data_IF_603544988673
#
_entry.id   IF_603544988673
#
_cell.length_a   1.000
_cell.length_b   1.000
_cell.length_c   1.000
_cell.angle_alpha   90.00
_cell.angle_beta   90.00
_cell.angle_gamma   90.00
#
_symmetry.space_group_name_H-M   'P 1'
#
loop_
_entity.id
_entity.type
_entity.pdbx_description
1 polymer ?
#
# COMPACT_ATOMS: atom_id res chain seq x y z
N UNK A 1 -26.69 14.35 -23.52
CA UNK A 1 -25.20 15.40 -23.39
C UNK A 1 -24.92 15.50 -21.94
N UNK A 2 -24.02 14.61 -21.31
CA UNK A 2 -24.43 14.82 -20.13
C UNK A 2 -22.49 15.59 -19.39
N UNK A 3 -22.64 16.41 -19.25
CA UNK A 3 -21.77 17.35 -19.01
C UNK A 3 -21.69 16.98 -17.47
N UNK A 4 -20.54 17.04 -16.91
CA UNK A 4 -19.42 17.69 -15.78
C UNK A 4 -19.65 16.91 -14.97
N UNK A 5 -20.09 15.27 -15.09
CA UNK A 5 -19.41 14.73 -13.53
C UNK A 5 -18.00 14.52 -13.42
N UNK A 6 -17.21 15.50 -13.65
CA UNK A 6 -15.74 15.45 -12.98
C UNK A 6 -15.21 14.63 -11.74
N UNK A 7 -14.65 13.58 -11.92
CA UNK A 7 -14.45 12.68 -10.29
C UNK A 7 -13.05 13.75 -9.96
N UNK A 8 -13.54 14.31 -8.69
CA UNK A 8 -12.43 15.50 -8.17
C UNK A 8 -11.68 14.76 -6.93
N UNK A 9 -10.16 14.25 -7.06
CA UNK A 9 -9.25 13.42 -6.48
C UNK A 9 -8.93 14.37 -5.63
N UNK A 10 -8.87 13.55 -4.35
CA UNK A 10 -8.22 14.30 -3.26
C UNK A 10 -7.03 13.82 -2.88
N UNK A 11 -6.14 14.21 -3.46
CA UNK A 11 -4.54 13.60 -3.38
C UNK A 11 -4.30 13.64 -1.87
N UNK A 12 -4.03 14.85 -1.19
CA UNK A 12 -3.64 14.36 0.22
C UNK A 12 -4.37 13.66 0.94
N UNK A 13 -5.81 13.41 0.66
CA UNK A 13 -6.23 11.98 1.47
C UNK A 13 -5.76 10.85 0.95
N UNK A 14 -5.07 10.80 -0.52
CA UNK A 14 -4.38 9.77 -0.65
C UNK A 14 -3.23 9.45 -0.35
N UNK A 15 -2.34 10.97 -0.24
CA UNK A 15 -1.02 10.40 0.56
C UNK A 15 -1.29 10.30 2.20
N UNK A 16 -2.69 10.50 3.16
CA UNK A 16 -2.94 10.24 4.39
C UNK A 16 -2.68 8.73 4.63
N UNK A 17 -3.63 7.81 3.46
CA UNK A 17 -3.93 6.41 3.40
C UNK A 17 -2.18 5.68 2.76
N UNK A 18 -1.26 6.43 2.19
CA UNK A 18 -0.19 5.78 1.86
C UNK A 18 0.14 5.94 3.00
N UNK A 19 0.55 6.81 3.98
CA UNK A 19 1.31 7.02 5.18
C UNK A 19 0.58 5.91 5.89
N UNK A 20 -0.81 5.88 6.09
CA UNK A 20 -1.35 4.62 6.87
C UNK A 20 -0.61 3.14 6.93
N UNK A 21 -0.75 2.91 5.11
CA UNK A 21 -0.84 1.79 4.94
C UNK A 21 0.48 1.53 5.31
N UNK A 22 1.73 2.32 4.81
CA UNK A 22 3.28 2.09 5.12
C UNK A 22 3.60 1.94 6.63
N UNK A 23 3.09 2.31 7.62
CA UNK A 23 2.90 2.30 8.89
C UNK A 23 2.28 0.66 9.44
N UNK A 24 1.07 0.40 8.95
CA UNK A 24 0.55 -0.83 8.68
C UNK A 24 1.39 -1.65 8.03
N UNK A 25 2.22 -1.86 6.72
CA UNK A 25 3.10 -2.74 6.39
C UNK A 25 3.97 -3.12 7.35
N UNK A 26 5.19 -1.71 8.23
CA UNK A 26 5.78 -1.82 9.61
C UNK A 26 6.02 -2.80 10.20
N UNK A 27 4.65 -2.48 10.94
CA UNK A 27 3.90 -3.27 11.68
C UNK A 27 4.04 -5.11 11.31
N UNK A 28 3.35 -5.07 10.72
CA UNK A 28 3.24 -6.17 10.17
C UNK A 28 4.83 -7.15 10.17
N UNK A 29 5.61 -6.20 9.24
CA UNK A 29 6.79 -6.95 8.78
C UNK A 29 7.20 -7.08 10.24
N UNK A 30 7.39 -6.28 11.38
CA UNK A 30 7.44 -6.53 12.86
C UNK A 30 7.20 -7.82 13.26
N UNK A 31 5.76 -8.26 13.00
CA UNK A 31 4.86 -9.39 13.32
C UNK A 31 5.42 -10.63 12.72
N UNK A 32 5.75 -10.37 11.29
CA UNK A 32 6.70 -11.78 10.74
C UNK A 32 7.38 -12.04 11.03
N UNK A 33 8.25 -10.90 11.48
CA UNK A 33 9.59 -11.51 12.14
C UNK A 33 9.75 -11.95 13.64
N UNK A 34 8.47 -11.52 14.35
CA UNK A 34 8.69 -12.24 15.63
C UNK A 34 7.90 -13.39 15.51
N UNK A 35 6.90 -13.76 14.41
CA UNK A 35 6.31 -15.01 13.99
C UNK A 35 7.20 -16.03 13.06
N UNK A 36 8.41 -15.61 12.70
CA UNK A 36 9.49 -16.56 12.13
C UNK A 36 10.13 -17.27 13.09
N UNK A 37 10.48 -16.23 14.40
CA UNK A 37 11.54 -16.35 15.16
C UNK A 37 10.42 -17.42 16.29
N UNK A 38 9.13 -17.64 16.29
CA UNK A 38 8.54 -18.69 17.06
C UNK A 38 8.22 -19.52 16.33
N UNK A 39 7.99 -19.48 15.16
CA UNK A 39 7.79 -20.81 14.32
C UNK A 39 9.54 -21.43 14.67
N UNK A 40 10.51 -21.21 14.42
CA UNK A 40 12.17 -21.75 14.58
C UNK A 40 12.31 -22.59 15.87
N UNK A 41 11.27 -21.85 17.10
CA UNK A 41 11.57 -22.52 18.95
C UNK A 41 11.02 -23.83 18.46
N UNK A 42 11.59 -24.74 19.46
CA UNK A 42 11.01 -26.27 19.67
C UNK A 42 10.29 -25.99 21.10
N UNK A 43 9.52 -26.31 21.02
CA UNK A 43 8.30 -26.26 22.28
C UNK A 43 8.88 -27.39 23.13
N UNK A 44 9.53 -27.38 24.74
CA UNK A 44 10.11 -28.13 25.13
C UNK A 44 8.91 -28.58 26.41
N UNK A 45 8.15 -29.43 25.66
CA UNK A 45 6.86 -30.34 26.58
C UNK A 45 7.46 -31.41 26.90
N UNK A 46 8.65 -31.93 26.99
CA UNK A 46 9.12 -33.46 27.29
C UNK A 46 9.18 -34.52 25.94
N UNK A 47 9.75 -35.70 26.30
CA UNK A 47 10.27 -36.54 25.45
C UNK A 47 8.89 -37.83 25.32
N UNK A 48 7.79 -37.21 25.98
CA UNK A 48 6.44 -38.43 26.35
C UNK A 48 6.36 -38.32 24.53
N UNK A 49 5.84 -39.52 23.78
CA UNK A 49 5.13 -39.73 22.29
C UNK A 49 4.18 -38.59 21.93
N UNK A 50 3.11 -38.50 23.37
CA UNK A 50 1.83 -37.17 22.77
C UNK A 50 2.64 -35.56 23.22
N UNK A 51 4.08 -35.57 23.62
CA UNK A 51 4.26 -34.63 24.19
C UNK A 51 5.49 -33.87 22.37
N UNK A 52 5.81 -35.15 22.10
CA UNK A 52 6.54 -35.13 20.75
C UNK A 52 5.55 -35.02 19.59
N UNK A 53 4.46 -35.22 20.01
CA UNK A 53 3.50 -34.88 18.63
C UNK A 53 2.93 -33.86 18.87
N UNK A 54 2.46 -33.04 19.94
CA UNK A 54 1.86 -31.74 20.04
C UNK A 54 3.35 -30.90 20.11
N UNK A 55 4.80 -30.87 20.07
CA UNK A 55 5.54 -30.13 20.07
C UNK A 55 5.34 -29.75 18.36
N UNK A 56 5.64 -31.09 17.49
CA UNK A 56 5.07 -31.17 15.86
C UNK A 56 4.14 -30.12 15.57
N UNK A 57 3.31 -30.84 16.10
CA UNK A 57 2.06 -29.84 15.84
C UNK A 57 2.18 -27.97 15.54
N UNK A 58 2.46 -28.30 16.95
CA UNK A 58 2.43 -26.30 17.07
C UNK A 58 3.64 -25.49 16.54
N UNK A 59 4.84 -26.50 16.12
CA UNK A 59 5.99 -26.23 14.92
C UNK A 59 4.98 -25.88 13.42
N UNK A 60 4.27 -26.97 13.16
CA UNK A 60 3.75 -26.87 11.82
C UNK A 60 2.78 -25.72 11.60
N UNK A 61 1.74 -25.65 13.42
CA UNK A 61 1.24 -24.43 12.49
C UNK A 61 1.74 -22.64 12.62
N UNK A 62 2.92 -22.62 13.88
CA UNK A 62 3.43 -21.42 13.54
C UNK A 62 4.80 -21.31 12.97
N UNK A 63 4.89 -22.43 11.65
CA UNK A 63 6.03 -22.57 10.22
C UNK A 63 5.37 -21.69 9.59
N UNK A 64 5.81 -21.99 8.23
CA UNK A 64 5.29 -21.22 6.84
C UNK A 64 4.05 -21.70 6.41
N UNK A 65 3.58 -23.01 6.41
CA UNK A 65 2.56 -23.40 6.16
C UNK A 65 0.97 -22.70 7.06
N UNK A 66 1.18 -22.53 8.27
CA UNK A 66 0.79 -21.82 9.19
C UNK A 66 0.77 -20.44 9.60
N UNK A 67 1.05 -19.96 10.75
CA UNK A 67 0.75 -18.54 11.25
C UNK A 67 1.71 -17.53 10.44
N UNK A 68 3.36 -17.90 10.41
CA UNK A 68 4.28 -17.19 9.39
C UNK A 68 4.07 -16.87 7.99
N UNK A 69 3.46 -18.19 7.34
CA UNK A 69 3.08 -17.79 6.16
C UNK A 69 2.07 -17.20 5.92
N UNK A 70 0.68 -17.01 6.82
CA UNK A 70 -0.74 -16.13 7.20
C UNK A 70 -0.23 -14.27 7.11
N UNK A 71 0.86 -14.58 7.93
CA UNK A 71 1.52 -13.06 8.30
C UNK A 71 1.92 -12.42 7.48
N UNK A 72 3.48 -13.32 6.30
CA UNK A 72 3.72 -13.42 5.30
C UNK A 72 3.62 -12.64 4.00
N UNK A 73 1.83 -13.41 3.46
CA UNK A 73 1.12 -12.64 2.57
C UNK A 73 -0.22 -11.92 2.90
N UNK A 74 -0.44 -11.58 4.63
CA UNK A 74 -1.03 -10.26 4.59
C UNK A 74 -0.47 -9.45 4.32
N UNK A 75 1.19 -8.87 5.03
CA UNK A 75 2.12 -8.16 4.94
C UNK A 75 2.29 -7.79 3.13
N UNK A 76 2.56 -8.57 2.14
CA UNK A 76 2.47 -8.35 0.83
C UNK A 76 1.63 -7.75 0.30
N UNK A 77 0.05 -8.38 0.67
CA UNK A 77 -1.10 -7.60 -0.11
C UNK A 77 -0.95 -6.30 1.03
N UNK A 78 -0.66 -5.38 1.57
CA UNK A 78 -0.56 -3.88 2.49
C UNK A 78 0.69 -4.01 1.72
N UNK A 79 1.71 -4.06 1.36
CA UNK A 79 2.49 -3.07 0.63
C UNK A 79 2.13 -3.26 -1.16
N UNK A 80 1.51 -4.28 -1.56
CA UNK A 80 1.28 -4.52 -3.42
C UNK A 80 0.03 -2.89 -3.49
N UNK A 81 -0.86 -2.85 -2.28
CA UNK A 81 -2.11 -1.85 -1.71
C UNK A 81 -1.31 -0.44 -2.57
N UNK A 82 -0.33 -0.55 -0.99
CA UNK A 82 0.17 1.23 -0.71
C UNK A 82 1.34 1.33 -1.97
N UNK A 83 1.71 0.50 -3.05
CA UNK A 83 2.32 0.91 -4.21
C UNK A 83 1.52 1.10 -5.28
N UNK A 84 -0.21 0.45 -5.24
CA UNK A 84 -1.19 0.92 -6.46
C UNK A 84 -1.45 1.93 -6.10
N UNK A 85 -1.33 2.28 -4.34
CA UNK A 85 -2.30 3.65 -4.39
C UNK A 85 -1.39 4.61 -4.95
N UNK A 86 -0.18 4.52 -4.83
CA UNK A 86 1.06 5.60 -4.97
C UNK A 86 0.98 5.91 -6.73
N UNK A 87 0.97 4.60 -7.47
CA UNK A 87 0.75 4.50 -8.57
C UNK A 87 -0.23 5.52 -9.50
N UNK A 88 -1.29 4.99 -8.89
CA UNK A 88 -2.79 6.02 -9.36
C UNK A 88 -2.74 7.54 -8.68
N UNK A 89 -2.03 8.09 -7.76
CA UNK A 89 -2.05 9.24 -7.03
C UNK A 89 -0.61 9.87 -8.16
N UNK A 90 0.25 9.45 -8.20
CA UNK A 90 1.17 9.84 -9.76
C UNK A 90 0.33 9.93 -10.76
N UNK A 91 -0.33 9.06 -11.36
CA UNK A 91 -0.49 9.54 -12.54
C UNK A 91 -2.14 10.50 -12.42
N UNK A 92 -3.02 10.75 -11.69
CA UNK A 92 -3.68 12.13 -11.07
C UNK A 92 -2.71 12.85 -11.12
N UNK A 93 -2.00 13.37 -10.88
CA UNK A 93 -1.12 14.11 -10.06
C UNK A 93 -0.31 14.66 -11.96
N UNK A 94 0.15 13.72 -12.85
CA UNK A 94 0.34 14.07 -13.98
C UNK A 94 -0.86 14.90 -14.77
N UNK A 95 -1.90 13.81 -14.78
CA UNK A 95 -3.20 14.30 -15.43
C UNK A 95 -3.36 16.10 -15.56
N UNK A 96 -3.71 16.40 -13.99
CA UNK A 96 -3.27 17.84 -13.49
C UNK A 96 -2.85 18.94 -14.22
N UNK A 97 -1.32 18.05 -13.83
CA UNK A 97 -0.02 19.63 -14.42
C UNK A 97 -0.27 19.24 -15.70
N UNK A 98 -0.61 18.53 -16.57
CA UNK A 98 -0.79 18.68 -18.03
C UNK A 98 -2.09 19.73 -18.35
N UNK A 99 -2.83 19.20 -18.37
CA UNK A 99 -4.03 20.32 -17.95
C UNK A 99 -4.01 21.82 -17.97
N UNK A 100 -3.08 22.05 -16.65
CA UNK A 100 -2.98 23.28 -16.29
C UNK A 100 -1.78 23.65 -17.04
N UNK A 101 -1.15 23.41 -18.00
CA UNK A 101 0.65 23.78 -18.73
C UNK A 101 -0.63 24.02 -20.02
N UNK A 102 -1.95 23.24 -20.50
CA UNK A 102 -2.75 23.46 -21.65
C UNK A 102 -2.99 24.68 -21.70
N UNK A 103 -3.68 24.78 -20.26
CA UNK A 103 -4.87 26.22 -19.76
C UNK A 103 -3.88 27.40 -19.95
N UNK A 104 -2.67 27.73 -19.84
CA UNK A 104 -1.55 28.86 -19.55
C UNK A 104 -1.51 28.94 -20.79
N UNK A 105 -1.23 28.10 -21.72
CA UNK A 105 -0.64 28.02 -23.04
C UNK A 105 -1.91 28.86 -23.64
N UNK A 106 -3.11 28.18 -23.51
CA UNK A 106 -4.27 29.30 -24.10
C UNK A 106 -4.85 30.25 -23.39
N UNK A 107 -4.26 30.74 -22.42
CA UNK A 107 -4.56 32.00 -21.87
C UNK A 107 -3.59 33.26 -22.06
N UNK A 108 -2.62 32.63 -22.59
CA UNK A 108 -1.69 33.45 -23.06
C UNK A 108 -1.54 34.72 -24.26
N UNK A 109 -2.48 34.24 -24.83
CA UNK A 109 -2.28 35.65 -26.15
C UNK A 109 -3.21 36.88 -25.58
N UNK A 110 -2.25 38.00 -25.41
CA UNK A 110 -3.05 39.57 -25.59
C UNK A 110 -3.54 39.86 -26.64
N UNK A 111 -4.41 39.86 -26.49
CA UNK A 111 -5.85 41.27 -27.12
C UNK A 111 -4.88 42.21 -27.33
N UNK A 112 -4.30 42.22 -28.82
CA UNK A 112 -3.89 43.56 -28.93
C UNK A 112 -4.68 44.35 -29.52
N UNK A 113 -5.50 44.87 -28.55
CA UNK A 113 -6.23 46.19 -29.05
C UNK A 113 -5.29 47.35 -28.90
N UNK A 114 -5.55 48.00 -30.50
CA UNK A 114 -5.26 49.31 -30.47
C UNK A 114 -4.68 49.70 -31.61
N UNK A 115 -6.06 50.21 -32.86
CA UNK A 115 -6.48 51.60 -32.63
C UNK A 115 -5.19 52.68 -32.87
N UNK A 116 -6.25 52.65 -34.70
CA UNK A 116 -5.83 54.27 -35.78
C UNK A 116 -4.14 54.83 -36.06
N UNK A 117 -4.31 54.68 -37.33
CA UNK A 117 -3.91 55.96 -37.80
C UNK A 117 -4.38 55.87 -39.27
#
# INVERSE_FOLDING_TARGET
>A
MNAGQGYQVELDQIELRITTLTKLGDLTGDLVTAVSRLAERQPMLGTAPPAVELATRLRAAAGESGLAGEVSAAQREVVEFRRMLAEAKAAYAKVDGDTGKGVQAAGGSPRTDGAAS
#
